data_IF_595102119733
#
_entry.id   IF_595102119733
#
_cell.length_a   1.000
_cell.length_b   1.000
_cell.length_c   1.000
_cell.angle_alpha   90.00
_cell.angle_beta   90.00
_cell.angle_gamma   90.00
#
_symmetry.space_group_name_H-M   'P 1'
#
loop_
_entity.id
_entity.type
_entity.pdbx_description
1 polymer ?
#
# COMPACT_ATOMS: atom_id res chain seq x y z
N UNK A 1 27.48 -0.60 13.18
CA UNK A 1 26.58 -1.70 13.21
C UNK A 1 25.45 -0.56 12.27
N UNK A 2 25.58 -1.64 11.13
CA UNK A 2 24.99 -1.08 9.83
C UNK A 2 23.07 -1.74 10.04
N UNK A 3 22.12 -0.76 9.89
CA UNK A 3 21.41 -1.35 9.49
C UNK A 3 20.77 -0.59 8.28
N UNK A 4 20.30 -0.74 7.43
CA UNK A 4 19.75 -0.02 6.15
C UNK A 4 18.11 0.04 6.10
N UNK A 5 17.95 1.42 5.59
CA UNK A 5 16.87 1.85 5.47
C UNK A 5 16.10 1.24 3.99
N UNK A 6 15.44 0.24 4.06
CA UNK A 6 14.73 -0.18 3.06
C UNK A 6 13.56 0.58 2.69
N UNK A 7 12.96 1.69 2.05
CA UNK A 7 12.10 2.74 1.76
C UNK A 7 11.88 1.98 0.59
N UNK A 8 10.61 0.84 0.36
CA UNK A 8 9.57 0.59 -0.76
C UNK A 8 9.36 1.50 -1.10
N UNK A 9 8.73 2.16 -2.57
CA UNK A 9 8.40 3.10 -3.18
C UNK A 9 6.84 2.22 -3.71
N UNK A 10 5.85 2.11 -3.27
CA UNK A 10 4.37 2.21 -3.56
C UNK A 10 3.69 3.51 -3.72
N UNK A 11 3.53 3.58 -4.96
CA UNK A 11 2.39 3.86 -5.79
C UNK A 11 2.24 5.85 -5.27
N UNK A 12 2.24 6.47 -6.26
CA UNK A 12 2.22 7.44 -6.86
C UNK A 12 1.40 7.05 -8.64
N UNK A 13 0.20 6.73 -8.17
CA UNK A 13 -1.02 6.82 -9.47
C UNK A 13 -0.92 8.14 -9.80
N UNK A 14 -0.22 8.59 -10.31
CA UNK A 14 -0.88 10.58 -11.17
C UNK A 14 -1.26 9.82 -12.74
N UNK A 15 -2.41 10.05 -13.01
CA UNK A 15 -3.04 9.82 -13.96
C UNK A 15 -1.74 10.35 -15.22
N UNK A 16 -1.10 10.07 -15.72
CA UNK A 16 -0.03 10.20 -16.84
C UNK A 16 -0.78 9.07 -17.71
N UNK A 17 -0.24 9.59 -19.18
CA UNK A 17 0.21 8.70 -20.22
C UNK A 17 0.09 6.44 -19.82
N UNK A 18 -0.94 6.32 -20.23
CA UNK A 18 -0.84 4.78 -20.28
C UNK A 18 0.22 4.23 -20.92
N UNK A 19 1.22 3.83 -19.83
CA UNK A 19 2.64 3.65 -20.34
C UNK A 19 2.52 2.01 -20.33
N UNK A 20 3.01 1.22 -21.47
CA UNK A 20 2.77 -0.11 -21.53
C UNK A 20 4.55 -0.70 -21.51
N UNK A 21 5.19 -1.73 -20.44
CA UNK A 21 6.00 -2.20 -20.85
C UNK A 21 6.24 -3.43 -21.64
N UNK A 22 7.37 -3.13 -22.56
CA UNK A 22 8.01 -4.05 -23.14
C UNK A 22 8.20 -5.77 -22.49
N UNK A 23 7.94 -6.67 -23.06
CA UNK A 23 7.68 -7.98 -22.29
C UNK A 23 9.14 -9.09 -22.51
N UNK A 24 10.25 -7.86 -23.60
CA UNK A 24 11.34 -8.69 -23.76
C UNK A 24 12.71 -7.88 -23.34
N UNK A 25 12.19 -6.21 -22.76
CA UNK A 25 13.31 -5.66 -22.21
C UNK A 25 12.45 -5.13 -20.63
N UNK A 26 11.13 -5.21 -20.88
CA UNK A 26 11.11 -4.97 -19.50
C UNK A 26 10.53 -3.18 -19.48
N UNK A 27 11.08 -2.32 -20.75
CA UNK A 27 11.60 -1.16 -20.64
C UNK A 27 10.27 -0.37 -20.98
N UNK A 28 9.70 0.68 -20.22
CA UNK A 28 8.44 1.39 -20.32
C UNK A 28 7.93 2.33 -21.67
N UNK A 29 6.50 2.38 -21.87
CA UNK A 29 6.94 2.67 -23.45
C UNK A 29 5.31 3.40 -23.40
N UNK A 30 5.38 4.61 -24.03
CA UNK A 30 3.96 5.65 -23.75
C UNK A 30 2.98 4.65 -25.24
N UNK A 31 2.07 5.38 -24.97
CA UNK A 31 0.68 4.98 -25.68
C UNK A 31 1.02 5.13 -27.09
N UNK A 32 1.25 4.02 -27.82
CA UNK A 32 1.49 3.80 -29.89
C UNK A 32 3.10 3.41 -30.20
N UNK A 33 4.05 4.13 -28.97
CA UNK A 33 5.74 3.32 -29.72
C UNK A 33 5.97 2.12 -29.04
N UNK A 34 5.01 1.21 -28.36
CA UNK A 34 5.69 0.03 -27.87
C UNK A 34 5.67 -0.79 -29.18
N UNK A 35 4.50 -0.77 -30.12
CA UNK A 35 4.70 -1.34 -31.62
C UNK A 35 5.87 -1.05 -32.38
N UNK A 36 6.30 0.39 -32.35
CA UNK A 36 7.63 0.30 -33.00
C UNK A 36 8.80 0.04 -32.20
N UNK A 37 8.96 -0.12 -31.15
CA UNK A 37 9.91 -0.30 -30.26
C UNK A 37 9.80 -2.13 -30.61
N UNK A 38 9.20 -3.02 -30.41
CA UNK A 38 8.82 -4.35 -30.71
C UNK A 38 9.28 -4.97 -31.60
N UNK A 39 9.61 -3.97 -33.60
CA UNK A 39 10.55 -4.05 -34.33
C UNK A 39 11.45 -4.12 -34.27
N UNK A 40 12.10 -2.91 -33.44
CA UNK A 40 13.82 -2.70 -33.06
C UNK A 40 14.46 -3.79 -31.91
N UNK A 41 13.55 -4.40 -30.93
CA UNK A 41 14.12 -4.29 -29.65
C UNK A 41 14.93 -5.46 -29.55
N UNK A 42 16.01 -5.44 -29.51
CA UNK A 42 17.50 -6.24 -29.10
C UNK A 42 17.14 -7.44 -28.65
N UNK A 43 16.10 -7.38 -27.38
CA UNK A 43 16.26 -8.48 -26.72
C UNK A 43 15.17 -9.66 -27.18
N UNK A 44 14.60 -9.62 -28.62
CA UNK A 44 13.87 -10.26 -29.11
C UNK A 44 14.53 -11.51 -29.57
N UNK A 45 13.95 -12.55 -29.04
CA UNK A 45 15.05 -14.09 -29.49
C UNK A 45 14.91 -14.36 -31.42
N UNK A 46 15.42 -14.16 -32.10
CA UNK A 46 15.70 -14.67 -33.20
C UNK A 46 16.35 -15.90 -33.60
N UNK A 47 15.86 -17.10 -34.57
CA UNK A 47 16.81 -17.97 -34.72
C UNK A 47 17.74 -17.83 -35.62
N UNK A 48 19.22 -18.31 -35.19
CA UNK A 48 20.03 -18.63 -36.13
C UNK A 48 19.95 -18.44 -37.11
N UNK A 49 20.57 -17.61 -38.41
CA UNK A 49 19.88 -17.65 -39.84
C UNK A 49 21.41 -18.72 -40.48
N UNK A 50 22.09 -19.31 -39.27
CA UNK A 50 22.92 -20.77 -39.93
C UNK A 50 22.32 -21.87 -39.68
N UNK A 51 20.97 -21.80 -38.85
CA UNK A 51 20.20 -22.47 -38.50
C UNK A 51 20.66 -24.06 -37.73
N UNK A 52 21.60 -22.96 -36.96
CA UNK A 52 22.36 -24.38 -35.87
C UNK A 52 21.42 -24.34 -35.00
N UNK A 53 20.14 -24.26 -34.83
CA UNK A 53 18.98 -24.92 -33.75
C UNK A 53 18.68 -23.61 -32.43
N UNK A 54 19.98 -22.66 -31.84
CA UNK A 54 20.17 -21.69 -31.17
C UNK A 54 18.93 -20.49 -31.39
N UNK A 55 18.04 -20.22 -30.73
CA UNK A 55 17.77 -18.82 -31.00
C UNK A 55 18.25 -17.81 -29.64
N UNK A 56 18.31 -16.83 -30.65
CA UNK A 56 19.56 -15.71 -29.82
C UNK A 56 19.06 -14.27 -29.87
N UNK A 57 19.42 -13.52 -28.94
CA UNK A 57 18.59 -12.00 -28.78
C UNK A 57 19.06 -11.33 -29.90
N UNK A 58 18.39 -10.54 -30.30
CA UNK A 58 18.32 -9.85 -32.46
C UNK A 58 20.25 -9.17 -32.05
N UNK A 59 20.15 -8.23 -30.54
CA UNK A 59 21.48 -8.11 -30.11
C UNK A 59 22.40 -8.30 -31.03
N UNK A 60 22.81 -9.75 -30.16
CA UNK A 60 23.90 -10.84 -30.29
C UNK A 60 23.92 -11.78 -31.14
N UNK A 61 23.01 -11.56 -32.16
CA UNK A 61 23.36 -12.26 -33.27
C UNK A 61 24.06 -11.81 -34.22
N UNK A 62 24.64 -11.23 -34.55
CA UNK A 62 25.75 -10.97 -35.31
C UNK A 62 27.28 -11.72 -34.80
N UNK A 63 27.40 -11.44 -33.41
CA UNK A 63 28.44 -12.21 -32.65
C UNK A 63 28.14 -13.92 -32.84
N UNK A 64 27.01 -14.28 -32.49
CA UNK A 64 26.84 -15.44 -33.08
C UNK A 64 26.98 -16.45 -34.04
N UNK A 65 26.69 -15.07 -35.22
CA UNK A 65 26.87 -15.59 -36.51
C UNK A 65 28.82 -15.91 -36.85
N UNK A 66 29.13 -15.55 -35.93
CA UNK A 66 30.91 -15.13 -36.35
C UNK A 66 31.79 -16.70 -35.55
N UNK A 67 30.72 -17.04 -34.42
CA UNK A 67 31.17 -18.12 -33.70
C UNK A 67 30.43 -19.44 -33.66
N UNK A 68 29.39 -19.03 -35.11
CA UNK A 68 28.50 -20.13 -34.96
C UNK A 68 29.09 -21.84 -35.61
N UNK A 69 29.13 -22.66 -34.75
CA UNK A 69 29.18 -24.05 -35.26
C UNK A 69 29.12 -24.36 -36.35
N UNK A 70 28.04 -24.23 -37.20
CA UNK A 70 27.74 -24.30 -38.38
C UNK A 70 28.18 -23.86 -39.58
N UNK A 71 28.94 -22.22 -38.96
CA UNK A 71 29.89 -21.98 -40.27
C UNK A 71 30.96 -22.45 -40.65
N UNK A 72 31.80 -22.98 -39.56
CA UNK A 72 33.04 -23.87 -39.57
C UNK A 72 32.51 -24.93 -40.47
N UNK A 73 31.95 -25.65 -40.83
CA UNK A 73 31.26 -26.71 -41.53
C UNK A 73 30.88 -26.56 -43.32
N UNK A 74 30.36 -25.09 -42.95
CA UNK A 74 29.94 -24.63 -44.31
C UNK A 74 31.60 -24.47 -45.34
N UNK A 75 32.40 -23.63 -44.52
CA UNK A 75 33.61 -23.62 -45.14
C UNK A 75 34.42 -24.28 -45.30
N UNK A 76 34.68 -25.96 -44.80
CA UNK A 76 35.04 -27.02 -44.98
C UNK A 76 34.03 -27.77 -46.27
N UNK A 77 33.09 -27.12 -46.61
CA UNK A 77 32.25 -28.03 -48.06
C UNK A 77 32.89 -26.84 -49.17
N UNK A 78 33.94 -25.59 -49.66
CA UNK A 78 33.88 -25.66 -50.71
C UNK A 78 35.24 -26.17 -50.77
N UNK A 79 35.81 -27.59 -51.12
CA UNK A 79 36.55 -28.35 -51.71
C UNK A 79 36.65 -29.23 -52.75
N UNK A 80 35.60 -28.96 -53.04
CA UNK A 80 36.01 -30.24 -54.79
C UNK A 80 36.65 -30.08 -55.15
N UNK A 81 38.23 -30.31 -55.01
CA UNK A 81 38.88 -30.26 -55.90
C UNK A 81 38.47 -31.30 -57.01
N UNK A 82 38.42 -31.11 -58.38
CA UNK A 82 38.10 -32.37 -59.07
C UNK A 82 39.03 -33.38 -59.11
N UNK A 83 38.85 -34.48 -58.79
CA UNK A 83 40.27 -35.75 -59.15
C UNK A 83 39.61 -36.06 -60.25
N UNK A 84 40.33 -36.19 -61.64
CA UNK A 84 40.24 -37.10 -62.81
C UNK A 84 39.76 -38.24 -62.49
N UNK A 85 39.24 -38.86 -63.45
CA UNK A 85 38.33 -40.64 -63.08
C UNK A 85 39.94 -41.50 -63.12
N UNK A 86 40.03 -42.54 -62.32
CA UNK A 86 40.88 -43.14 -62.64
C UNK A 86 40.80 -44.24 -63.62
N UNK A 87 41.87 -44.58 -64.86
CA UNK A 87 41.54 -45.59 -65.89
C UNK A 87 41.23 -46.73 -64.73
N UNK A 88 40.38 -47.09 -65.55
CA UNK A 88 40.07 -49.15 -65.45
C UNK A 88 41.17 -49.85 -65.55
N UNK A 89 41.99 -50.42 -63.96
CA UNK A 89 42.60 -51.64 -64.41
C UNK A 89 41.71 -52.84 -65.10
N UNK A 90 42.67 -53.44 -66.11
CA UNK A 90 42.55 -54.41 -66.52
C UNK A 90 42.07 -55.85 -65.85
N UNK A 91 40.84 -56.72 -66.19
CA UNK A 91 40.87 -57.59 -65.77
C UNK A 91 41.85 -58.50 -65.28
N UNK A 92 41.58 -58.31 -63.79
CA UNK A 92 42.27 -58.99 -62.80
C UNK A 92 41.61 -59.95 -62.38
N UNK A 93 41.61 -61.41 -62.77
CA UNK A 93 41.28 -62.37 -61.95
C UNK A 93 40.57 -62.38 -60.38
N UNK A 94 39.20 -62.18 -60.62
CA UNK A 94 38.69 -63.28 -59.16
C UNK A 94 39.39 -63.65 -58.49
N UNK A 95 40.02 -62.64 -57.29
CA UNK A 95 41.30 -63.81 -56.28
C UNK A 95 40.01 -64.48 -55.71
N UNK A 96 38.58 -65.08 -55.76
CA UNK A 96 38.24 -66.16 -54.75
C UNK A 96 38.83 -67.54 -55.35
N UNK A 97 40.21 -67.39 -54.74
CA UNK A 97 40.85 -69.04 -54.31
C UNK A 97 40.04 -68.99 -53.54
N UNK A 98 39.25 -70.02 -53.22
CA UNK A 98 38.70 -70.49 -51.28
C UNK A 98 39.84 -70.65 -51.14
N UNK A 99 40.40 -70.00 -49.98
CA UNK A 99 41.28 -70.38 -48.98
C UNK A 99 40.61 -71.51 -48.58
N UNK A 100 41.63 -72.64 -48.43
CA UNK A 100 40.86 -73.72 -47.86
C UNK A 100 41.25 -74.06 -46.60
N UNK A 101 40.36 -72.82 -45.88
CA UNK A 101 40.19 -72.49 -44.58
C UNK A 101 39.64 -73.92 -44.00
N UNK A 102 40.56 -74.57 -42.73
CA UNK A 102 40.14 -75.76 -42.25
C UNK A 102 38.29 -75.04 -41.35
N UNK A 103 37.51 -75.73 -42.32
CA UNK A 103 36.36 -75.49 -41.76
C UNK A 103 35.76 -75.68 -40.36
N UNK A 104 36.71 -76.38 -39.58
CA UNK A 104 36.69 -76.50 -37.58
C UNK A 104 37.00 -75.23 -37.73
N UNK A 105 37.88 -74.53 -37.69
CA UNK A 105 38.46 -73.77 -37.51
C UNK A 105 36.84 -72.26 -37.88
N UNK A 106 36.33 -72.00 -38.85
CA UNK A 106 35.29 -71.44 -39.23
C UNK A 106 34.36 -71.68 -38.43
N UNK A 107 33.83 -72.70 -37.95
CA UNK A 107 32.55 -73.56 -37.18
C UNK A 107 33.07 -72.59 -36.15
N UNK A 108 34.23 -72.80 -35.39
CA UNK A 108 34.71 -72.93 -34.14
C UNK A 108 34.34 -71.24 -33.80
N UNK A 109 35.17 -70.59 -34.86
CA UNK A 109 35.06 -69.04 -34.35
C UNK A 109 33.40 -68.72 -34.61
N UNK A 110 32.70 -69.53 -34.93
CA UNK A 110 31.22 -68.72 -34.89
C UNK A 110 30.90 -69.27 -34.01
N UNK A 111 31.04 -70.33 -33.66
CA UNK A 111 30.45 -71.09 -32.04
C UNK A 111 30.67 -69.64 -31.06
N UNK A 112 32.01 -69.54 -31.01
CA UNK A 112 32.47 -68.17 -30.36
C UNK A 112 31.93 -67.06 -30.02
N UNK A 113 31.46 -66.53 -31.77
CA UNK A 113 31.05 -65.14 -32.31
C UNK A 113 29.42 -65.16 -31.49
N UNK A 114 28.85 -66.97 -31.86
CA UNK A 114 27.27 -67.32 -30.77
C UNK A 114 27.40 -66.78 -29.30
N UNK A 115 27.83 -67.31 -28.85
CA UNK A 115 28.71 -67.10 -27.51
C UNK A 115 28.60 -66.13 -26.84
N UNK A 116 29.44 -64.95 -27.92
CA UNK A 116 30.23 -63.59 -27.29
C UNK A 116 28.14 -62.83 -27.33
N UNK A 117 27.58 -63.40 -28.57
CA UNK A 117 26.31 -62.42 -28.88
C UNK A 117 25.10 -62.78 -27.86
N UNK A 118 24.97 -64.25 -27.45
CA UNK A 118 24.41 -64.36 -26.42
C UNK A 118 24.82 -63.77 -24.59
N UNK A 119 26.16 -63.95 -24.43
CA UNK A 119 26.59 -63.12 -23.52
C UNK A 119 26.25 -61.86 -23.40
N UNK A 120 26.33 -60.60 -24.41
CA UNK A 120 26.10 -59.33 -25.05
C UNK A 120 24.38 -59.37 -24.39
N UNK A 121 23.91 -60.25 -25.22
CA UNK A 121 22.18 -59.79 -25.07
C UNK A 121 21.63 -59.98 -23.87
N UNK A 122 22.29 -61.35 -22.52
CA UNK A 122 21.68 -60.95 -21.55
C UNK A 122 22.24 -60.35 -20.58
N UNK A 123 23.58 -59.81 -20.62
CA UNK A 123 23.81 -58.46 -20.43
C UNK A 123 23.46 -57.12 -20.41
N UNK A 124 23.13 -56.55 -21.57
CA UNK A 124 21.64 -56.12 -22.40
C UNK A 124 20.23 -56.29 -21.67
N UNK A 125 20.07 -57.62 -21.47
CA UNK A 125 18.78 -57.71 -20.81
C UNK A 125 18.35 -57.37 -19.27
N UNK A 126 19.51 -57.65 -18.78
CA UNK A 126 19.97 -57.72 -17.28
C UNK A 126 19.90 -55.63 -17.27
N UNK A 127 20.93 -54.72 -17.74
CA UNK A 127 20.79 -53.59 -17.79
C UNK A 127 19.36 -53.42 -18.11
N UNK A 128 18.36 -53.28 -18.98
CA UNK A 128 16.97 -53.03 -19.05
C UNK A 128 16.29 -53.10 -17.81
N UNK A 129 16.42 -54.23 -17.37
CA UNK A 129 15.72 -54.21 -16.48
C UNK A 129 15.47 -53.61 -14.46
N UNK A 130 17.22 -53.52 -14.69
CA UNK A 130 17.61 -52.41 -13.97
C UNK A 130 17.11 -50.85 -14.08
N UNK A 131 17.63 -50.38 -15.18
CA UNK A 131 16.82 -49.14 -15.41
C UNK A 131 14.98 -48.79 -15.41
N UNK A 132 14.23 -50.21 -15.93
CA UNK A 132 12.98 -50.05 -15.83
C UNK A 132 12.72 -49.76 -13.92
N UNK A 133 12.94 -50.64 -13.00
CA UNK A 133 12.82 -50.65 -12.03
C UNK A 133 12.99 -48.87 -11.64
N UNK A 134 14.85 -48.42 -11.65
CA UNK A 134 15.05 -47.12 -11.74
C UNK A 134 13.94 -46.15 -12.36
N UNK A 135 13.50 -46.39 -13.63
CA UNK A 135 12.27 -45.56 -14.31
C UNK A 135 11.00 -45.63 -13.42
N UNK A 136 11.10 -47.39 -12.79
CA UNK A 136 9.61 -47.05 -12.08
C UNK A 136 9.57 -46.31 -10.56
N UNK A 137 10.80 -46.13 -10.27
CA UNK A 137 11.10 -45.26 -8.72
C UNK A 137 11.29 -44.16 -8.68
N UNK A 138 11.35 -43.30 -10.14
CA UNK A 138 11.27 -41.99 -10.37
C UNK A 138 9.81 -41.69 -10.85
N UNK A 139 9.24 -42.83 -11.09
CA UNK A 139 7.27 -42.59 -11.18
C UNK A 139 6.90 -42.61 -9.98
N UNK A 140 7.15 -43.59 -8.88
CA UNK A 140 6.48 -43.15 -7.78
C UNK A 140 6.83 -41.82 -6.94
N UNK A 141 8.39 -41.46 -6.80
CA UNK A 141 9.03 -40.13 -6.25
C UNK A 141 8.11 -38.78 -7.02
N UNK A 142 7.88 -38.97 -8.61
CA UNK A 142 7.18 -37.63 -8.71
C UNK A 142 5.36 -37.49 -8.42
N UNK A 143 4.93 -39.20 -8.45
CA UNK A 143 3.38 -38.79 -7.85
C UNK A 143 3.26 -38.15 -6.45
N UNK A 144 4.30 -38.50 -5.49
CA UNK A 144 4.46 -38.36 -4.20
C UNK A 144 5.03 -36.98 -4.44
N UNK A 145 5.91 -36.24 -4.92
CA UNK A 145 6.11 -34.91 -5.39
C UNK A 145 4.59 -33.90 -5.87
N UNK A 146 3.77 -35.00 -6.46
CA UNK A 146 2.54 -33.94 -7.02
C UNK A 146 1.49 -33.79 -6.08
N UNK A 147 1.36 -35.36 -4.84
CA UNK A 147 0.38 -35.37 -4.18
C UNK A 147 0.63 -34.12 -2.81
N UNK A 148 2.24 -33.77 -2.75
CA UNK A 148 2.52 -33.10 -1.63
C UNK A 148 2.52 -31.98 -2.16
N UNK A 149 2.77 -31.12 -3.65
CA UNK A 149 2.70 -29.90 -4.12
C UNK A 149 0.57 -29.51 -3.73
N UNK A 150 0.07 -30.28 -4.02
CA UNK A 150 -1.68 -30.10 -3.78
C UNK A 150 -2.14 -29.87 -3.00
N UNK A 151 -1.25 -31.01 -1.62
CA UNK A 151 -1.79 -30.15 -0.40
C UNK A 151 -1.16 -29.34 -0.20
N UNK A 152 0.45 -28.36 -0.76
CA UNK A 152 0.81 -27.18 -0.17
C UNK A 152 -0.31 -25.98 -1.25
N UNK A 153 -0.55 -26.03 -1.85
CA UNK A 153 -1.57 -25.38 -3.22
C UNK A 153 -3.30 -25.50 -2.07
N UNK A 154 -3.62 -26.39 -1.69
CA UNK A 154 -4.99 -26.82 -1.13
C UNK A 154 -4.84 -25.39 0.32
N UNK A 155 -3.57 -25.55 1.33
CA UNK A 155 -3.09 -24.89 1.94
C UNK A 155 -3.17 -23.30 1.81
N UNK A 156 -2.27 -23.45 1.13
CA UNK A 156 -2.39 -21.78 0.20
C UNK A 156 -3.35 -21.15 -0.28
N UNK A 157 -4.65 -22.05 -0.70
CA UNK A 157 -6.21 -21.42 -1.27
C UNK A 157 -6.55 -21.16 0.32
N UNK A 158 -6.80 -22.02 1.37
CA UNK A 158 -7.31 -21.95 2.58
C UNK A 158 -6.84 -20.52 3.70
N UNK A 159 -5.15 -20.71 3.28
CA UNK A 159 -4.86 -19.19 3.98
C UNK A 159 -4.49 -18.18 3.59
N UNK A 160 -5.08 -17.99 2.10
CA UNK A 160 -5.66 -16.74 0.89
C UNK A 160 -6.99 -16.53 1.93
N UNK A 161 -8.05 -17.60 1.26
CA UNK A 161 -9.27 -17.17 2.04
C UNK A 161 -9.54 -16.59 3.57
N UNK A 162 -8.87 -16.79 4.27
CA UNK A 162 -8.69 -16.87 5.81
C UNK A 162 -7.91 -15.72 5.99
N UNK A 163 -7.26 -15.31 5.05
CA UNK A 163 -6.77 -13.80 4.76
C UNK A 163 -7.64 -12.67 4.10
N UNK A 164 -8.68 -13.17 3.21
CA UNK A 164 -9.13 -12.38 2.60
C UNK A 164 -11.11 -11.82 3.80
N UNK A 165 -10.64 -12.95 4.28
CA UNK A 165 -12.15 -12.80 5.41
C UNK A 165 -11.33 -11.83 6.35
N UNK A 166 -10.04 -11.64 6.92
CA UNK A 166 -9.71 -10.72 7.72
C UNK A 166 -9.57 -9.37 7.20
N UNK A 167 -9.28 -9.25 5.93
CA UNK A 167 -8.98 -7.68 5.43
C UNK A 167 -10.72 -7.43 5.36
N UNK A 168 -11.65 -8.44 5.34
CA UNK A 168 -12.99 -7.57 4.66
C UNK A 168 -13.50 -7.48 6.58
N UNK A 169 -13.35 -8.48 7.25
CA UNK A 169 -13.70 -8.12 8.77
C UNK A 169 -12.79 -6.60 9.25
N UNK A 170 -11.77 -6.61 8.98
CA UNK A 170 -10.66 -5.22 9.26
C UNK A 170 -11.66 -4.41 8.43
N UNK A 171 -12.21 -4.42 7.28
CA UNK A 171 -12.98 -3.19 6.69
C UNK A 171 -13.92 -2.67 7.42
N UNK A 172 -14.92 -3.63 7.93
CA UNK A 172 -15.94 -3.58 8.55
C UNK A 172 -15.80 -3.16 9.81
N UNK A 173 -14.94 -3.03 11.21
CA UNK A 173 -14.49 -2.69 11.90
C UNK A 173 -14.15 -1.42 11.17
N UNK A 174 -13.21 -0.51 10.89
CA UNK A 174 -12.92 0.39 10.69
C UNK A 174 -13.98 1.47 9.79
N UNK A 175 -14.81 0.94 8.95
CA UNK A 175 -16.44 1.52 8.88
C UNK A 175 -16.56 1.79 9.71
N UNK A 176 -17.33 1.13 10.92
CA UNK A 176 -17.88 1.23 12.63
C UNK A 176 -17.30 2.10 13.31
N UNK A 177 -16.07 1.88 13.55
CA UNK A 177 -15.68 3.26 14.20
C UNK A 177 -15.53 4.27 13.62
N UNK A 178 -15.83 4.55 12.29
CA UNK A 178 -15.60 6.07 11.86
C UNK A 178 -16.85 6.51 12.02
N UNK A 179 -18.25 5.86 11.75
CA UNK A 179 -19.35 6.02 12.53
C UNK A 179 -19.91 6.26 13.76
N UNK A 180 -19.29 5.61 14.32
CA UNK A 180 -19.12 5.98 16.09
C UNK A 180 -18.53 7.00 16.51
N UNK A 181 -17.13 7.26 15.61
CA UNK A 181 -16.59 8.57 15.88
C UNK A 181 -17.35 9.66 15.47
N UNK A 182 -18.39 10.17 14.10
CA UNK A 182 -19.36 11.06 13.79
C UNK A 182 -19.95 10.90 14.44
N UNK A 183 -20.56 10.33 15.23
CA UNK A 183 -21.94 10.10 16.46
C UNK A 183 -21.19 11.02 17.25
N UNK A 184 -19.94 10.93 17.58
CA UNK A 184 -19.75 11.30 18.67
C UNK A 184 -19.05 12.78 18.83
N UNK A 185 -18.75 13.12 17.39
CA UNK A 185 -18.59 14.37 16.98
C UNK A 185 -19.87 15.26 16.86
N UNK A 186 -21.18 14.60 16.43
CA UNK A 186 -22.50 15.44 16.27
C UNK A 186 -22.74 15.93 17.80
N UNK A 187 -22.82 14.84 18.84
CA UNK A 187 -23.15 14.95 19.93
C UNK A 187 -22.24 15.69 21.06
N UNK A 188 -21.18 15.80 21.20
CA UNK A 188 -20.09 17.25 21.38
C UNK A 188 -20.35 18.76 20.31
N UNK A 189 -20.86 18.58 19.03
CA UNK A 189 -21.12 19.74 18.71
C UNK A 189 -22.69 19.93 19.25
N UNK A 190 -23.50 19.01 19.43
CA UNK A 190 -24.86 19.62 20.38
C UNK A 190 -24.16 19.88 21.58
N UNK A 191 -23.33 19.45 22.79
CA UNK A 191 -23.21 19.77 24.16
C UNK A 191 -22.57 21.68 23.98
N UNK A 192 -22.03 21.61 22.60
CA UNK A 192 -20.98 22.80 22.74
C UNK A 192 -22.33 23.85 22.25
N UNK A 193 -22.92 23.84 21.37
CA UNK A 193 -24.85 24.65 20.95
C UNK A 193 -25.11 24.80 22.09
N UNK A 194 -25.99 23.85 23.30
CA UNK A 194 -26.45 23.97 24.63
C UNK A 194 -25.70 24.67 25.40
N UNK A 195 -24.32 24.68 25.43
CA UNK A 195 -23.74 25.19 26.44
C UNK A 195 -23.51 26.83 25.80
N UNK A 196 -23.23 27.24 25.03
CA UNK A 196 -23.45 28.29 24.03
C UNK A 196 -24.91 29.01 24.58
N UNK A 197 -25.90 28.33 24.60
CA UNK A 197 -27.24 29.00 24.63
C UNK A 197 -27.19 29.20 26.35
N UNK A 198 -26.66 28.18 27.14
CA UNK A 198 -26.84 28.24 28.32
C UNK A 198 -26.22 29.79 29.08
N UNK A 199 -24.81 29.28 28.43
CA UNK A 199 -24.41 31.00 28.38
C UNK A 199 -24.72 32.35 27.80
N UNK A 200 -25.07 32.37 27.06
CA UNK A 200 -25.93 33.75 26.43
C UNK A 200 -27.38 33.80 28.00
N UNK A 201 -27.86 33.00 27.70
CA UNK A 201 -29.33 33.04 29.17
C UNK A 201 -28.58 33.68 30.48
N UNK A 202 -27.43 33.59 30.48
CA UNK A 202 -26.57 33.31 32.23
C UNK A 202 -26.26 34.79 31.84
N UNK A 203 -25.50 34.95 30.64
CA UNK A 203 -25.31 36.49 30.80
C UNK A 203 -26.13 37.64 30.84
N UNK A 204 -27.22 37.54 29.84
CA UNK A 204 -28.83 38.02 29.94
C UNK A 204 -29.29 38.44 31.77
N UNK A 205 -29.47 37.21 32.05
CA UNK A 205 -29.54 37.06 33.69
C UNK A 205 -28.78 37.99 34.58
N UNK A 206 -27.36 38.14 34.30
CA UNK A 206 -26.45 38.35 35.57
C UNK A 206 -26.93 40.35 34.78
N UNK A 207 -27.24 40.83 33.46
CA UNK A 207 -27.18 42.15 33.06
C UNK A 207 -28.18 43.08 32.94
N UNK A 208 -29.15 41.75 33.43
CA UNK A 208 -30.61 42.23 33.76
C UNK A 208 -30.47 42.77 35.98
N UNK A 209 -29.88 41.81 36.48
CA UNK A 209 -29.37 41.72 37.55
C UNK A 209 -28.78 43.18 38.05
N UNK A 210 -27.78 42.97 37.18
CA UNK A 210 -26.92 44.46 37.82
C UNK A 210 -28.11 45.79 36.97
N UNK A 211 -28.79 45.88 35.82
CA UNK A 211 -29.46 46.53 35.58
C UNK A 211 -30.64 46.99 36.97
N UNK A 212 -31.63 46.20 37.52
CA UNK A 212 -31.82 46.33 38.44
C UNK A 212 -31.24 46.84 40.07
N UNK A 213 -30.09 46.42 40.27
CA UNK A 213 -29.51 46.72 41.40
C UNK A 213 -28.95 48.19 40.90
N UNK A 214 -28.81 48.86 39.78
CA UNK A 214 -28.07 50.37 39.23
C UNK A 214 -29.37 51.21 40.00
N UNK A 215 -30.47 50.70 39.31
CA UNK A 215 -31.99 51.25 39.49
C UNK A 215 -32.24 51.21 41.43
N UNK A 216 -31.93 50.14 41.78
CA UNK A 216 -31.99 50.04 43.38
C UNK A 216 -31.26 51.16 44.39
N UNK A 217 -29.66 51.15 43.29
CA UNK A 217 -28.96 52.19 44.36
C UNK A 217 -29.41 53.72 43.50
N UNK A 218 -29.73 53.95 42.98
CA UNK A 218 -30.52 55.35 42.34
C UNK A 218 -31.49 55.80 43.13
N UNK A 219 -32.78 54.85 43.39
CA UNK A 219 -33.38 54.64 44.36
C UNK A 219 -33.53 55.21 45.75
N UNK A 220 -32.18 54.10 46.21
CA UNK A 220 -31.57 54.72 47.59
C UNK A 220 -30.76 56.04 47.85
N UNK A 221 -30.27 56.40 47.14
CA UNK A 221 -29.67 58.12 46.60
C UNK A 221 -30.72 58.80 46.74
N UNK A 222 -32.12 58.41 46.11
CA UNK A 222 -33.35 59.58 46.09
C UNK A 222 -33.79 59.53 47.30
N UNK A 223 -33.82 58.47 48.15
CA UNK A 223 -34.53 58.13 49.08
C UNK A 223 -33.50 59.26 50.75
N UNK A 224 -32.11 58.96 50.85
CA UNK A 224 -31.41 59.12 51.52
C UNK A 224 -31.28 60.86 51.52
N UNK A 225 -31.46 61.47 49.92
CA UNK A 225 -31.50 62.89 49.70
C UNK A 225 -32.72 63.28 50.15
N UNK A 226 -33.88 62.17 50.26
CA UNK A 226 -35.32 63.45 50.74
C UNK A 226 -34.90 63.26 52.37
N UNK A 227 -34.69 62.33 52.85
CA UNK A 227 -34.63 62.27 54.11
C UNK A 227 -33.52 63.63 54.61
N UNK A 228 -32.27 63.79 54.35
CA UNK A 228 -31.93 65.14 54.45
C UNK A 228 -32.58 66.31 54.14
N UNK A 229 -33.74 66.41 53.03
CA UNK A 229 -34.70 67.29 53.34
C UNK A 229 -35.37 67.10 54.25
N UNK A 230 -36.01 66.20 54.60
CA UNK A 230 -36.72 66.52 55.45
C UNK A 230 -36.32 67.04 57.10
N UNK A 231 -35.19 66.28 57.63
CA UNK A 231 -33.93 66.83 58.45
C UNK A 231 -34.06 68.05 58.43
N UNK A 232 -33.68 68.83 57.44
CA UNK A 232 -33.22 70.34 56.88
C UNK A 232 -34.90 71.22 57.25
N UNK A 233 -35.72 70.70 57.04
CA UNK A 233 -37.13 71.07 57.02
C UNK A 233 -37.84 71.28 59.08
N UNK A 234 -37.67 70.06 59.52
CA UNK A 234 -37.55 69.84 60.68
C UNK A 234 -36.87 70.63 61.56
N UNK A 235 -35.99 70.93 61.18
CA UNK A 235 -35.09 72.12 61.65
C UNK A 235 -35.61 73.31 61.72
N UNK A 236 -35.46 73.54 60.40
CA UNK A 236 -36.86 74.87 60.01
C UNK A 236 -38.22 75.27 61.00
N UNK A 237 -38.59 74.05 60.98
CA UNK A 237 -39.94 74.23 61.60
C UNK A 237 -39.58 74.28 63.62
N UNK A 238 -38.80 73.88 64.07
CA UNK A 238 -38.31 73.58 65.26
C UNK A 238 -37.62 75.01 65.89
N UNK A 239 -37.17 75.91 64.49
CA UNK A 239 -36.20 77.20 64.49
C UNK A 239 -37.35 78.16 64.83
N UNK A 240 -38.43 77.91 63.59
CA UNK A 240 -39.92 79.23 63.42
C UNK A 240 -40.48 78.95 65.00
N UNK A 241 -40.74 77.44 65.59
CA UNK A 241 -41.53 77.32 66.69
C UNK A 241 -40.57 78.10 67.75
N UNK A 242 -39.42 78.11 68.02
CA UNK A 242 -38.36 78.96 68.96
C UNK A 242 -39.18 80.42 68.87
N UNK A 243 -38.72 81.18 67.53
CA UNK A 243 -39.08 82.17 67.10
C UNK A 243 -40.51 83.04 67.73
N UNK A 244 -41.34 82.10 67.59
CA UNK A 244 -42.71 82.15 67.98
C UNK A 244 -42.96 82.46 69.56
N UNK A 245 -42.20 81.25 69.73
CA UNK A 245 -42.64 81.14 71.43
C UNK A 245 -41.16 82.96 72.06
N UNK A 246 -40.36 82.87 71.70
CA UNK A 246 -39.58 84.25 71.85
C UNK A 246 -40.25 85.51 71.74
N UNK A 247 -40.98 85.31 70.22
CA UNK A 247 -42.28 86.60 70.00
C UNK A 247 -43.39 86.70 71.14
N UNK A 248 -44.03 86.01 71.44
CA UNK A 248 -45.07 85.35 72.52
C UNK A 248 -44.28 85.96 73.49
N UNK A 249 -43.37 85.49 73.87
CA UNK A 249 -42.57 85.83 75.46
C UNK A 249 -42.49 87.46 75.45
N UNK A 250 -41.75 88.24 74.56
CA UNK A 250 -41.26 89.73 74.21
C UNK A 250 -42.29 90.35 74.36
N UNK A 251 -43.88 90.24 73.38
CA UNK A 251 -45.07 90.73 73.32
C UNK A 251 -45.87 90.50 75.06
N UNK A 252 -45.56 89.39 75.60
CA UNK A 252 -45.84 89.44 77.22
C UNK A 252 -45.18 90.37 78.03
N UNK A 253 -44.14 90.57 77.79
CA UNK A 253 -43.16 91.30 78.70
C UNK A 253 -43.50 92.69 78.02
N UNK A 254 -43.29 93.11 77.04
CA UNK A 254 -43.72 94.13 76.59
C UNK A 254 -45.38 94.73 77.22
N UNK A 255 -46.24 94.02 77.24
CA UNK A 255 -47.81 94.47 78.01
C UNK A 255 -47.54 94.44 79.19
N UNK A 256 -46.08 93.67 79.73
CA UNK A 256 -45.96 94.00 81.22
C UNK A 256 -45.10 95.37 81.02
N UNK A 257 -44.50 95.54 80.62
CA UNK A 257 -44.03 96.85 80.68
C UNK A 257 -44.68 98.06 80.57
N UNK A 258 -45.63 97.72 79.51
CA UNK A 258 -46.88 99.07 79.12
C UNK A 258 -47.73 99.31 80.33
N UNK A 259 -47.89 98.04 80.99
CA UNK A 259 -48.76 98.26 82.34
C UNK A 259 -47.96 98.90 83.47
N UNK A 260 -46.66 98.59 83.24
CA UNK A 260 -46.04 99.19 84.40
C UNK A 260 -45.96 100.82 84.31
N UNK A 261 -46.05 101.51 83.03
CA UNK A 261 -45.71 102.69 82.43
C UNK A 261 -47.03 103.41 82.66
N UNK A 262 -48.19 102.44 82.68
CA UNK A 262 -49.51 103.00 82.86
C UNK A 262 -49.41 103.54 84.86
N UNK A 263 -49.02 103.39 85.44
CA UNK A 263 -49.02 103.00 86.93
C UNK A 263 -47.61 104.16 87.50
N UNK A 264 -47.34 104.92 86.82
CA UNK A 264 -46.55 106.12 87.24
C UNK A 264 -46.93 106.87 86.55
#
# INVERSE_FOLDING_TARGET
MSLNKLTRPSELISKGPKDSPCYFCNELFEMGQLQNHLKLCGSILEQCPLRCGAWIQRKHKEEHVKDCPKMEKTRNSSSHVSVPPPVPPAVSEHTWTPRNVNLDDCVSYLEKEVANIKLVLTEESSRREVQSTELETIRSKIVLVEERSQHFLSTLVSLRAAVDDEAERSANWAAQFKHDLANVQLALQELQGQQLSTVMRLESTVSGLVHEQNERELLEQALTQHDSKIRTVKKLVTSKAWKEYHEKKETEKNKKTARKRRKS
#
